data_IF_140866255465
#
_entry.id   IF_140866255465
#
_cell.length_a   1.000
_cell.length_b   1.000
_cell.length_c   1.000
_cell.angle_alpha   90.00
_cell.angle_beta   90.00
_cell.angle_gamma   90.00
#
_symmetry.space_group_name_H-M   'P 1'
#
loop_
_entity.id
_entity.type
_entity.pdbx_description
1 polymer ?
#
# COMPACT_ATOMS: atom_id res chain seq x y z
N UNK A 1 11.29 -72.65 -3.70
CA UNK A 1 10.77 -71.47 -3.88
C UNK A 1 11.88 -70.52 -4.98
N UNK A 2 11.05 -70.86 -6.68
CA UNK A 2 11.52 -69.79 -7.62
C UNK A 2 10.85 -68.34 -7.58
N UNK A 3 12.11 -67.61 -7.66
CA UNK A 3 11.73 -66.20 -7.40
C UNK A 3 11.87 -65.96 -9.11
N UNK A 4 10.32 -65.41 -9.66
CA UNK A 4 10.11 -65.11 -10.75
C UNK A 4 10.91 -63.17 -11.04
N UNK A 5 11.85 -63.42 -11.61
CA UNK A 5 12.39 -61.92 -11.30
C UNK A 5 11.51 -61.41 -13.28
N UNK A 6 10.62 -60.66 -13.02
CA UNK A 6 9.79 -60.01 -13.64
C UNK A 6 11.10 -58.91 -14.02
N UNK A 7 11.75 -59.25 -15.50
CA UNK A 7 12.34 -58.10 -16.40
C UNK A 7 11.73 -57.00 -16.90
N UNK A 8 11.35 -56.09 -16.47
CA UNK A 8 10.76 -54.53 -16.90
C UNK A 8 11.76 -53.92 -18.38
N UNK A 9 11.18 -54.27 -19.14
CA UNK A 9 11.85 -54.00 -20.56
C UNK A 9 11.57 -51.87 -20.79
N UNK A 10 12.61 -51.93 -20.12
CA UNK A 10 13.16 -49.93 -20.43
C UNK A 10 12.85 -50.29 -22.26
N UNK A 11 11.30 -49.06 -22.27
CA UNK A 11 11.41 -48.13 -23.33
C UNK A 11 12.29 -46.96 -23.70
N UNK A 12 13.28 -46.49 -24.57
CA UNK A 12 13.71 -45.55 -24.47
C UNK A 12 13.02 -44.31 -24.56
N UNK A 13 13.09 -43.20 -24.27
CA UNK A 13 12.78 -42.26 -24.87
C UNK A 13 12.44 -41.54 -26.51
N UNK A 14 11.56 -41.53 -27.36
CA UNK A 14 11.51 -41.07 -28.54
C UNK A 14 12.24 -39.74 -28.47
N UNK A 15 12.67 -39.10 -29.64
CA UNK A 15 12.81 -37.85 -29.68
C UNK A 15 11.45 -36.72 -29.58
N UNK A 16 10.49 -37.54 -30.27
CA UNK A 16 9.11 -36.25 -29.90
C UNK A 16 8.42 -36.22 -28.46
N UNK A 17 8.92 -37.40 -27.57
CA UNK A 17 8.56 -37.39 -26.61
C UNK A 17 9.69 -36.56 -25.71
N UNK A 18 10.81 -36.02 -25.87
CA UNK A 18 11.46 -35.17 -25.06
C UNK A 18 11.30 -33.72 -25.67
N UNK A 19 10.81 -33.63 -26.81
CA UNK A 19 10.36 -32.30 -27.69
C UNK A 19 8.84 -32.17 -26.88
N UNK A 20 8.24 -32.71 -27.06
CA UNK A 20 6.80 -32.40 -26.20
C UNK A 20 7.35 -32.11 -24.52
N UNK A 21 7.84 -32.95 -23.84
CA UNK A 21 8.31 -32.47 -22.57
C UNK A 21 8.87 -31.20 -22.50
N UNK A 22 10.16 -31.17 -23.04
CA UNK A 22 10.73 -29.79 -22.92
C UNK A 22 9.33 -28.33 -23.55
N UNK A 23 8.43 -29.06 -24.31
CA UNK A 23 7.08 -27.31 -24.29
C UNK A 23 6.87 -27.71 -23.44
N UNK A 24 6.15 -28.28 -22.79
CA UNK A 24 5.11 -28.24 -21.55
C UNK A 24 5.62 -27.92 -20.10
N UNK A 25 7.18 -28.18 -20.35
CA UNK A 25 7.78 -27.79 -19.30
C UNK A 25 8.43 -26.04 -19.37
N UNK A 26 8.61 -25.37 -20.47
CA UNK A 26 8.73 -24.30 -21.02
C UNK A 26 7.63 -23.66 -20.45
N UNK A 27 6.25 -23.82 -21.07
CA UNK A 27 4.77 -23.47 -20.57
C UNK A 27 4.47 -23.72 -19.06
N UNK A 28 5.07 -24.77 -18.50
CA UNK A 28 4.95 -24.02 -16.90
C UNK A 28 6.42 -23.34 -16.33
N UNK A 29 6.94 -23.20 -16.63
CA UNK A 29 8.25 -22.42 -16.09
C UNK A 29 7.30 -20.91 -16.51
N UNK A 30 6.79 -20.71 -17.61
CA UNK A 30 6.37 -19.21 -17.85
C UNK A 30 4.86 -19.35 -17.25
N UNK A 31 4.02 -20.26 -16.88
CA UNK A 31 3.07 -19.55 -15.86
C UNK A 31 3.51 -19.84 -14.45
N UNK A 32 4.43 -20.24 -13.90
CA UNK A 32 4.81 -20.07 -12.99
C UNK A 32 5.46 -18.75 -12.55
N UNK A 33 6.22 -18.16 -13.64
CA UNK A 33 6.90 -16.73 -13.60
C UNK A 33 5.52 -15.54 -13.43
N UNK A 34 5.10 -16.11 -14.63
CA UNK A 34 3.49 -15.18 -14.17
C UNK A 34 2.52 -14.90 -12.90
N UNK A 35 3.02 -16.11 -12.02
CA UNK A 35 2.07 -16.61 -10.67
C UNK A 35 2.96 -15.58 -10.11
N UNK A 36 4.39 -15.58 -9.97
CA UNK A 36 5.60 -14.92 -9.27
C UNK A 36 5.49 -13.20 -9.21
N UNK A 37 5.02 -12.57 -10.88
CA UNK A 37 5.00 -11.59 -10.45
C UNK A 37 3.68 -10.87 -10.05
N UNK A 38 2.22 -11.79 -10.28
CA UNK A 38 1.62 -11.70 -9.68
C UNK A 38 1.43 -11.15 -8.11
N UNK A 39 1.80 -12.36 -7.86
CA UNK A 39 2.62 -12.23 -5.73
C UNK A 39 3.02 -10.96 -5.60
N UNK A 40 4.00 -10.68 -7.07
CA UNK A 40 4.67 -9.39 -6.19
C UNK A 40 3.84 -8.33 -6.45
N UNK A 41 3.16 -8.10 -7.55
CA UNK A 41 2.15 -6.74 -7.35
C UNK A 41 0.92 -6.50 -6.31
N UNK A 42 0.48 -7.65 -5.68
CA UNK A 42 -0.44 -7.77 -4.39
C UNK A 42 0.82 -7.66 -3.09
N UNK A 43 2.46 -8.08 -2.75
CA UNK A 43 2.87 -7.43 -2.37
C UNK A 43 3.53 -5.42 -2.16
N UNK A 44 3.47 -5.69 -3.15
CA UNK A 44 4.18 -3.82 -3.38
C UNK A 44 2.23 -2.99 -2.72
N UNK A 45 1.43 -3.52 -3.37
CA UNK A 45 0.21 -2.91 -2.99
C UNK A 45 0.00 -2.80 -1.55
N UNK A 46 -0.05 -4.11 -0.58
CA UNK A 46 0.14 -3.86 0.76
C UNK A 46 1.11 -3.55 1.21
N UNK A 47 2.28 -3.04 0.87
CA UNK A 47 3.27 -1.82 1.27
C UNK A 47 2.91 -0.99 1.39
N UNK A 48 2.37 -0.70 -0.54
CA UNK A 48 1.81 0.59 -0.05
C UNK A 48 0.83 1.34 0.53
N UNK A 49 0.04 0.37 0.87
CA UNK A 49 -1.29 0.91 1.49
C UNK A 49 -0.26 0.79 3.00
N UNK A 50 0.45 0.25 3.27
CA UNK A 50 1.01 0.02 4.77
C UNK A 50 1.48 1.32 5.12
N UNK A 51 2.37 2.06 4.03
CA UNK A 51 3.00 3.25 3.93
C UNK A 51 2.28 4.39 4.30
N UNK A 52 1.31 4.40 3.45
CA UNK A 52 0.04 5.43 3.60
C UNK A 52 -0.37 5.54 4.77
N UNK A 53 -0.84 4.23 5.49
CA UNK A 53 -1.42 4.66 6.86
C UNK A 53 -0.20 5.11 7.95
N UNK A 54 1.26 5.02 7.80
CA UNK A 54 2.04 5.98 8.35
C UNK A 54 2.24 7.01 7.73
N UNK A 55 2.02 7.33 7.32
CA UNK A 55 2.10 9.00 6.66
C UNK A 55 0.90 9.26 6.86
N UNK A 56 -0.36 8.76 7.03
CA UNK A 56 -1.70 9.47 8.03
C UNK A 56 -1.24 10.08 8.77
N UNK A 57 -0.79 8.95 9.62
CA UNK A 57 -0.74 8.73 11.00
C UNK A 57 0.46 9.95 11.57
N UNK A 58 1.53 10.25 11.04
CA UNK A 58 2.28 11.21 10.69
C UNK A 58 2.05 12.34 11.02
N UNK A 59 1.34 12.84 9.84
CA UNK A 59 0.03 13.97 9.52
C UNK A 59 -0.28 13.97 11.12
N UNK A 60 -1.01 13.08 11.55
CA UNK A 60 -2.56 13.30 13.03
C UNK A 60 -1.45 13.51 13.51
N UNK A 61 -0.45 13.14 13.81
CA UNK A 61 0.67 13.34 15.07
C UNK A 61 1.65 14.61 14.41
N UNK A 62 1.69 14.98 14.05
CA UNK A 62 2.66 16.52 13.77
C UNK A 62 1.63 17.75 14.14
N UNK A 63 -0.05 17.04 13.46
CA UNK A 63 -1.09 18.41 13.99
C UNK A 63 -0.98 18.30 15.20
N UNK A 64 -1.28 17.06 16.08
CA UNK A 64 -1.22 16.85 17.45
C UNK A 64 -0.20 17.52 18.67
N UNK A 65 0.80 18.06 17.66
CA UNK A 65 2.11 19.00 18.53
C UNK A 65 1.65 20.09 18.13
N UNK A 66 1.09 20.88 17.34
CA UNK A 66 0.66 22.17 17.14
C UNK A 66 -0.89 22.28 17.31
N UNK A 67 -1.83 21.51 18.09
CA UNK A 67 -2.72 21.45 18.59
C UNK A 67 -3.54 22.69 19.31
N UNK A 68 -2.85 22.81 20.11
CA UNK A 68 -3.05 24.21 20.75
C UNK A 68 -3.31 25.23 20.52
N UNK A 69 -2.29 25.58 19.10
CA UNK A 69 -1.94 26.79 18.50
C UNK A 69 -2.72 26.91 17.16
N UNK A 70 -3.06 25.76 16.88
CA UNK A 70 -4.55 25.63 15.86
C UNK A 70 -5.69 25.88 16.71
N UNK A 71 -6.27 25.90 17.94
CA UNK A 71 -7.14 26.09 18.59
C UNK A 71 -7.39 27.17 18.93
N UNK A 72 -6.55 28.14 19.26
CA UNK A 72 -6.13 29.27 20.04
C UNK A 72 -5.99 29.98 18.77
N UNK A 73 -6.05 29.68 17.19
CA UNK A 73 -5.68 30.68 16.37
C UNK A 73 -4.19 31.61 17.16
N UNK A 74 -3.23 31.05 17.67
CA UNK A 74 -2.05 31.09 17.08
C UNK A 74 -1.34 30.68 16.21
N UNK A 75 -2.05 30.19 15.86
CA UNK A 75 -0.99 29.29 14.38
C UNK A 75 -2.27 29.34 13.40
N UNK A 76 -2.29 29.79 12.06
CA UNK A 76 -3.31 29.52 10.93
C UNK A 76 -3.28 27.95 10.20
N UNK A 77 -3.91 27.11 10.06
CA UNK A 77 -4.43 26.64 9.10
C UNK A 77 -4.54 26.66 7.90
N UNK A 78 -3.18 27.08 7.69
CA UNK A 78 -2.86 27.66 5.64
C UNK A 78 -2.21 26.26 4.85
N UNK A 79 -2.45 26.47 3.72
CA UNK A 79 -2.07 25.80 2.32
C UNK A 79 -0.25 25.59 2.97
N UNK A 80 0.39 26.42 3.59
CA UNK A 80 1.70 26.46 3.65
C UNK A 80 2.03 25.23 5.17
N UNK A 81 0.60 25.27 5.87
CA UNK A 81 0.88 24.36 7.44
C UNK A 81 0.60 22.84 6.45
N UNK A 82 -0.53 23.30 5.58
CA UNK A 82 -1.22 21.78 5.01
C UNK A 82 0.24 21.22 3.86
N UNK A 83 0.75 21.56 3.49
CA UNK A 83 1.68 21.59 2.72
C UNK A 83 2.74 20.65 3.35
N UNK A 84 3.49 21.79 4.62
CA UNK A 84 3.95 20.62 5.46
C UNK A 84 3.79 19.65 5.95
N UNK A 85 2.50 18.93 6.31
CA UNK A 85 2.10 17.51 6.69
C UNK A 85 2.35 16.72 5.27
N UNK A 86 2.69 17.10 4.18
CA UNK A 86 2.88 16.33 2.64
C UNK A 86 3.39 15.48 2.72
N UNK A 87 3.33 13.74 2.62
CA UNK A 87 4.56 13.40 2.61
C UNK A 87 5.38 14.16 1.40
N UNK A 88 6.99 13.97 1.69
CA UNK A 88 8.22 13.84 1.10
C UNK A 88 8.27 13.30 -0.36
N UNK A 89 7.67 11.95 -0.66
CA UNK A 89 7.37 11.39 -1.36
C UNK A 89 6.43 11.77 -2.45
N UNK A 90 6.54 12.10 -3.66
CA UNK A 90 5.56 12.27 -4.54
C UNK A 90 5.03 11.61 -4.88
N UNK A 91 5.03 10.31 -4.57
CA UNK A 91 3.86 9.33 -5.17
C UNK A 91 3.03 9.02 -4.48
N UNK A 92 2.88 9.50 -3.04
CA UNK A 92 1.59 9.61 -2.30
C UNK A 92 1.04 11.06 -2.22
N UNK A 93 -0.19 11.25 -2.01
CA UNK A 93 -0.84 12.71 -2.25
C UNK A 93 -1.84 12.60 -0.76
N UNK A 94 -1.84 13.59 0.32
CA UNK A 94 -2.29 13.48 1.38
C UNK A 94 -3.59 15.03 1.20
N UNK A 95 -4.49 13.98 2.09
CA UNK A 95 -5.54 14.79 1.39
C UNK A 95 -6.49 14.66 2.58
N UNK A 96 -7.44 16.67 2.99
CA UNK A 96 -8.06 16.57 4.43
C UNK A 96 -9.26 16.59 4.14
N UNK A 97 -9.95 15.65 4.67
CA UNK A 97 -11.25 16.21 4.48
C UNK A 97 -12.28 16.40 5.30
N UNK A 98 -13.18 17.34 5.93
CA UNK A 98 -13.73 17.84 7.18
C UNK A 98 -13.21 19.12 7.84
N UNK A 99 -11.86 19.55 6.94
CA UNK A 99 -11.19 20.63 7.31
C UNK A 99 -11.14 21.54 6.13
N UNK A 100 -11.46 22.35 6.40
CA UNK A 100 -10.92 23.98 5.53
C UNK A 100 -10.09 24.70 6.15
N UNK A 101 -9.58 25.47 4.66
CA UNK A 101 -7.92 26.48 5.12
C UNK A 101 -8.55 27.36 5.57
N UNK A 102 -7.51 28.19 6.78
CA UNK A 102 -7.94 28.85 7.87
C UNK A 102 -8.73 28.65 8.81
N UNK A 103 -9.62 27.24 9.05
CA UNK A 103 -10.71 26.68 9.75
C UNK A 103 -10.41 25.48 10.21
N UNK A 104 -9.82 24.97 11.16
CA UNK A 104 -9.21 24.46 11.77
C UNK A 104 -10.56 23.59 12.63
N UNK A 105 -10.33 22.41 12.24
CA UNK A 105 -11.61 21.69 13.02
C UNK A 105 -11.12 20.33 13.85
N UNK A 106 -11.78 20.10 15.09
CA UNK A 106 -11.02 18.96 15.59
C UNK A 106 -11.34 17.52 15.23
N UNK A 107 -12.21 17.36 14.55
CA UNK A 107 -12.42 16.24 13.53
C UNK A 107 -12.51 15.98 11.91
N UNK A 108 -11.40 15.14 11.44
CA UNK A 108 -11.67 14.84 10.07
C UNK A 108 -11.00 13.86 9.99
N UNK A 109 -11.09 13.49 8.65
CA UNK A 109 -10.72 12.57 7.76
C UNK A 109 -9.27 12.62 6.78
N UNK A 110 -7.57 12.43 7.65
CA UNK A 110 -6.89 11.93 6.43
C UNK A 110 -7.09 11.52 5.54
N UNK A 111 -6.61 11.29 4.62
CA UNK A 111 -6.21 10.29 3.41
C UNK A 111 -5.23 10.58 2.68
N UNK A 112 -4.57 9.27 2.42
CA UNK A 112 -3.35 9.30 1.70
C UNK A 112 -3.60 8.72 0.17
N UNK A 113 -3.86 8.48 -0.63
CA UNK A 113 -3.61 8.15 -2.38
C UNK A 113 -2.46 7.77 -2.24
N UNK A 114 -2.21 7.38 -2.90
CA UNK A 114 -1.20 6.29 -4.20
C UNK A 114 -1.50 6.32 -5.51
N UNK A 115 -0.86 6.02 -6.82
CA UNK A 115 -0.77 5.87 -7.63
C UNK A 115 0.04 4.88 -8.30
N UNK A 116 -1.03 3.44 -8.69
CA UNK A 116 -0.20 1.92 -8.86
C UNK A 116 -0.94 1.86 -10.58
N UNK A 117 -0.37 2.70 -11.24
CA UNK A 117 -1.22 1.68 -12.85
C UNK A 117 -1.16 0.65 -13.35
N UNK A 118 -0.83 -0.50 -12.53
CA UNK A 118 -1.10 -1.87 -12.92
C UNK A 118 -2.05 -2.69 -12.25
N UNK A 119 -2.84 -1.92 -10.82
CA UNK A 119 -3.84 -1.47 -10.52
C UNK A 119 -5.19 -1.33 -11.14
N UNK A 120 -5.68 -1.92 -12.04
CA UNK A 120 -6.65 -2.00 -12.71
C UNK A 120 -8.37 -2.32 -11.96
N UNK A 121 -8.29 -2.54 -11.19
CA UNK A 121 -9.25 -2.46 -9.89
C UNK A 121 -10.25 -0.83 -10.00
N UNK A 122 -11.35 -0.81 -10.33
CA UNK A 122 -11.85 0.52 -9.92
C UNK A 122 -12.00 1.07 -8.36
N UNK A 123 -10.78 0.14 -7.50
CA UNK A 123 -10.98 0.68 -6.28
C UNK A 123 -10.09 1.65 -6.03
N UNK A 124 -10.29 2.19 -4.78
CA UNK A 124 -9.31 3.24 -4.63
C UNK A 124 -8.18 3.52 -4.17
N UNK A 125 -6.80 3.09 -4.28
CA UNK A 125 -5.48 3.20 -4.41
C UNK A 125 -5.27 4.50 -2.96
N UNK A 126 -6.31 4.16 -1.91
CA UNK A 126 -6.17 5.28 -0.59
C UNK A 126 -6.24 4.40 0.32
N UNK A 127 -5.22 5.06 1.61
CA UNK A 127 -5.79 5.32 2.62
C UNK A 127 -6.47 5.97 3.74
N UNK A 128 -7.71 6.20 4.54
CA UNK A 128 -8.48 6.79 5.04
C UNK A 128 -7.95 6.63 6.59
N UNK A 129 -8.09 7.14 8.09
CA UNK A 129 -8.05 7.58 8.60
C UNK A 129 -8.87 8.65 9.42
N UNK A 130 -9.71 8.56 10.39
CA UNK A 130 -10.34 9.48 11.30
C UNK A 130 -9.12 10.21 12.16
N UNK A 131 -8.93 11.55 12.29
CA UNK A 131 -8.86 12.40 13.59
C UNK A 131 -9.65 12.80 14.31
N UNK A 132 -9.51 13.05 15.59
CA UNK A 132 -10.29 13.35 16.54
C UNK A 132 -9.60 14.06 17.57
N UNK A 133 -9.43 15.64 17.55
CA UNK A 133 -8.79 15.92 18.79
C UNK A 133 -9.58 16.37 19.63
N UNK A 134 -9.59 16.56 21.38
CA UNK A 134 -9.56 17.07 22.32
C UNK A 134 -9.86 18.89 22.37
N UNK A 135 -10.71 19.28 22.89
CA UNK A 135 -11.04 20.69 22.79
C UNK A 135 -9.82 20.82 23.96
N UNK A 136 -9.02 21.84 23.73
CA UNK A 136 -8.05 22.20 24.71
C UNK A 136 -8.70 23.98 25.56
N UNK A 137 -8.61 23.54 26.62
CA UNK A 137 -8.95 25.23 27.37
C UNK A 137 -7.86 25.95 26.49
N UNK A 138 -8.24 27.25 26.70
CA UNK A 138 -7.67 28.46 26.31
C UNK A 138 -6.73 29.06 27.06
N UNK A 139 -5.17 28.86 26.28
CA UNK A 139 -4.30 29.46 27.01
C UNK A 139 -3.36 28.62 27.33
N UNK A 140 -3.62 27.20 26.63
CA UNK A 140 -2.93 26.10 26.73
C UNK A 140 -1.30 26.61 25.83
N UNK A 141 -0.06 25.47 27.30
CA UNK A 141 1.06 26.06 26.62
C UNK A 141 2.06 24.90 25.88
N UNK A 142 2.23 24.72 24.47
CA UNK A 142 2.59 24.00 23.77
C UNK A 142 4.09 23.43 24.35
#
# INVERSE_FOLDING_TARGET
MPMKKHLFRQKGFSLLEVMIALIISAIALLGLAAGQVKSLQFARNSFDYTVSIIHANNAVERIWIDICQLQDARQAFDQQYIESLTPALQRYTLTLTGVAEGSFANDFTVSVQWSDQRMTDDLPNAAAINASYPQLPAGCNG
#
